data_IF_505307267701
#
_entry.id   IF_505307267701
#
_cell.length_a   1.000
_cell.length_b   1.000
_cell.length_c   1.000
_cell.angle_alpha   90.00
_cell.angle_beta   90.00
_cell.angle_gamma   90.00
#
_symmetry.space_group_name_H-M   'P 1'
#
loop_
_entity.id
_entity.type
_entity.pdbx_description
1 polymer ?
#
# COMPACT_ATOMS: atom_id res chain seq x y z
N UNK A 1 -1.89 15.58 23.00
CA UNK A 1 -2.18 15.49 21.37
C UNK A 1 -1.95 17.03 20.77
N UNK A 2 -1.97 16.46 19.71
CA UNK A 2 -1.70 17.87 18.56
C UNK A 2 -3.08 17.57 17.78
N UNK A 3 -3.65 18.46 17.66
CA UNK A 3 -5.09 18.82 17.05
C UNK A 3 -4.43 19.79 15.57
N UNK A 4 -5.29 19.35 14.65
CA UNK A 4 -5.45 19.87 13.25
C UNK A 4 -6.79 20.16 13.01
N UNK A 5 -6.88 21.70 12.83
CA UNK A 5 -8.31 21.66 12.67
C UNK A 5 -8.75 21.90 11.20
N UNK A 6 -9.87 22.17 10.55
CA UNK A 6 -10.16 22.25 9.05
C UNK A 6 -9.52 24.00 8.66
N UNK A 7 -9.64 24.79 9.46
CA UNK A 7 -9.19 25.99 8.96
C UNK A 7 -7.14 25.99 8.84
N UNK A 8 -6.32 24.71 9.13
CA UNK A 8 -4.96 25.03 9.29
C UNK A 8 -4.34 25.02 10.71
N UNK A 9 -5.78 25.69 11.49
CA UNK A 9 -5.17 26.07 13.03
C UNK A 9 -4.59 24.84 14.09
N UNK A 10 -3.33 25.05 14.49
CA UNK A 10 -2.97 23.65 15.48
C UNK A 10 -2.74 24.35 16.80
N UNK A 11 -3.49 23.29 18.35
CA UNK A 11 -3.70 23.58 19.17
C UNK A 11 -3.23 21.86 20.07
N UNK A 12 -3.50 22.13 21.59
CA UNK A 12 -2.42 20.75 22.03
C UNK A 12 -3.72 20.82 23.22
N UNK A 13 -3.79 19.15 23.45
CA UNK A 13 -4.49 19.10 24.71
C UNK A 13 -3.71 18.03 25.20
N UNK A 14 -3.66 17.93 27.04
CA UNK A 14 -4.06 19.68 27.69
C UNK A 14 -3.55 21.03 26.97
N UNK A 15 -4.19 21.89 26.71
CA UNK A 15 -3.88 23.49 26.46
C UNK A 15 -3.23 24.10 27.61
N UNK A 16 -1.69 23.62 28.11
CA UNK A 16 -0.78 23.87 29.03
C UNK A 16 0.33 24.29 28.68
N UNK A 17 0.90 26.07 28.80
CA UNK A 17 1.91 26.53 28.54
C UNK A 17 3.29 25.15 28.73
N UNK A 18 3.64 24.54 29.39
CA UNK A 18 4.18 23.12 29.58
C UNK A 18 4.47 21.99 28.80
N UNK A 19 2.78 21.86 27.89
CA UNK A 19 2.80 21.13 26.66
C UNK A 19 3.48 21.83 25.40
N UNK A 20 2.77 23.01 25.12
CA UNK A 20 3.23 24.38 23.99
C UNK A 20 4.62 24.44 24.24
N UNK A 21 5.50 24.39 24.92
CA UNK A 21 6.74 24.59 25.82
C UNK A 21 7.42 23.23 25.06
N UNK A 22 7.32 21.73 25.06
CA UNK A 22 6.98 20.79 24.92
C UNK A 22 7.51 20.66 23.15
N UNK A 23 5.56 20.49 22.62
CA UNK A 23 6.16 20.49 21.34
C UNK A 23 6.70 21.80 21.00
N UNK A 24 6.80 22.91 21.22
CA UNK A 24 8.07 23.62 20.70
C UNK A 24 9.13 23.04 20.61
N UNK A 25 9.66 22.69 21.70
CA UNK A 25 10.99 22.04 21.83
C UNK A 25 11.31 20.65 20.41
N UNK A 26 10.02 19.84 20.29
CA UNK A 26 10.27 19.09 19.72
C UNK A 26 10.16 19.56 18.10
N UNK A 27 9.45 20.46 17.85
CA UNK A 27 9.49 21.16 16.34
C UNK A 27 11.05 21.87 16.41
N UNK A 28 12.02 22.46 17.53
CA UNK A 28 13.04 23.26 16.60
C UNK A 28 14.12 21.44 17.40
N UNK A 29 13.94 20.62 18.03
CA UNK A 29 15.08 19.60 18.33
C UNK A 29 14.65 18.78 16.72
N UNK A 30 13.57 18.41 16.31
CA UNK A 30 13.32 18.07 15.11
C UNK A 30 14.11 18.88 14.26
N UNK A 31 15.44 18.85 13.63
CA UNK A 31 16.05 18.83 12.47
C UNK A 31 15.49 18.68 11.44
N UNK A 32 14.25 17.46 11.92
CA UNK A 32 13.82 16.93 10.98
C UNK A 32 11.94 17.15 10.49
N UNK A 33 11.63 18.21 11.31
CA UNK A 33 10.21 18.83 11.21
C UNK A 33 9.32 17.94 11.91
N UNK A 34 8.01 18.77 12.06
CA UNK A 34 6.95 17.70 12.95
C UNK A 34 5.52 17.85 11.88
N UNK A 35 5.33 16.80 11.58
CA UNK A 35 3.78 16.35 10.39
C UNK A 35 3.05 15.75 10.79
N UNK A 36 1.73 16.06 10.37
CA UNK A 36 0.46 16.00 10.28
C UNK A 36 -0.16 15.53 8.92
N UNK A 37 -0.59 14.60 8.70
CA UNK A 37 -1.24 14.07 7.91
C UNK A 37 -2.99 14.39 7.61
N UNK A 38 -3.73 14.96 7.10
CA UNK A 38 -5.11 14.23 6.67
C UNK A 38 -5.76 13.61 5.66
N UNK A 39 -6.45 12.48 5.35
CA UNK A 39 -7.15 11.88 4.27
C UNK A 39 -8.80 12.19 4.26
N UNK A 40 -8.73 12.76 3.40
CA UNK A 40 -10.30 13.31 2.77
C UNK A 40 -10.80 12.57 2.13
N UNK A 41 -11.55 11.32 2.36
CA UNK A 41 -12.34 9.98 1.96
C UNK A 41 -13.49 10.27 0.47
N UNK A 42 -13.87 11.10 0.97
CA UNK A 42 -14.96 11.50 -0.47
C UNK A 42 -13.94 12.18 -1.27
N UNK A 43 -13.36 13.12 -1.47
CA UNK A 43 -12.49 13.63 -2.23
C UNK A 43 -11.22 12.84 -2.90
N UNK A 44 -11.18 11.51 -1.59
CA UNK A 44 -9.41 10.79 -2.42
C UNK A 44 -8.53 11.39 -2.21
N UNK A 45 -8.16 12.64 -1.45
CA UNK A 45 -7.05 13.11 -1.12
C UNK A 45 -6.72 13.37 0.09
N UNK A 46 -5.14 13.00 0.50
CA UNK A 46 -4.44 13.03 1.50
C UNK A 46 -3.49 14.36 1.31
N UNK A 47 -3.64 14.94 2.24
CA UNK A 47 -2.72 16.03 2.39
C UNK A 47 -1.55 15.88 3.43
N UNK A 48 -0.50 16.52 3.72
CA UNK A 48 0.84 16.57 4.43
C UNK A 48 1.43 17.89 4.85
N UNK A 49 1.14 18.53 6.18
CA UNK A 49 0.89 19.36 6.73
C UNK A 49 2.35 19.55 7.87
N UNK A 50 2.92 20.61 7.56
CA UNK A 50 3.97 20.53 8.39
C UNK A 50 3.84 21.97 9.85
N UNK A 51 4.49 21.55 10.87
CA UNK A 51 4.17 22.53 11.69
C UNK A 51 5.03 22.76 12.22
N UNK A 52 5.18 25.01 12.37
CA UNK A 52 5.89 25.07 12.81
C UNK A 52 6.05 25.90 13.45
N UNK A 53 6.85 26.71 14.39
CA UNK A 53 6.55 27.32 15.55
C UNK A 53 7.39 28.44 15.86
N UNK A 54 6.98 29.58 15.80
CA UNK A 54 7.01 30.94 15.95
C UNK A 54 7.11 31.41 17.20
N UNK A 55 8.60 31.89 17.92
CA UNK A 55 8.58 32.74 19.18
C UNK A 55 8.61 34.49 19.10
N UNK A 56 7.57 35.02 19.28
CA UNK A 56 7.43 36.41 18.92
C UNK A 56 8.49 36.58 20.10
N UNK A 57 9.64 37.14 20.18
CA UNK A 57 10.64 37.98 21.26
C UNK A 57 10.22 39.24 20.83
N UNK A 58 9.66 39.88 21.47
CA UNK A 58 9.40 41.19 21.51
C UNK A 58 10.40 41.67 22.64
N UNK A 59 11.35 42.47 22.59
CA UNK A 59 12.59 43.01 23.29
C UNK A 59 12.21 44.02 24.36
N UNK A 60 11.12 44.06 24.58
CA UNK A 60 10.64 45.33 25.83
C UNK A 60 9.46 44.30 26.21
N UNK A 61 9.37 44.06 27.84
CA UNK A 61 8.81 43.93 28.79
C UNK A 61 8.70 42.25 28.75
N UNK A 62 8.95 41.76 30.49
CA UNK A 62 8.04 40.55 30.74
C UNK A 62 6.84 39.99 30.82
N UNK A 63 6.89 39.94 29.17
CA UNK A 63 5.21 39.36 29.05
C UNK A 63 6.05 37.45 28.42
N UNK A 64 5.07 36.75 29.72
CA UNK A 64 5.46 35.27 28.85
C UNK A 64 4.80 35.02 27.00
N UNK A 65 5.54 35.20 26.66
CA UNK A 65 5.47 35.17 24.95
C UNK A 65 4.43 33.87 24.67
N UNK A 66 3.20 34.18 24.26
CA UNK A 66 2.30 33.24 23.79
C UNK A 66 2.66 32.46 22.45
N UNK A 67 3.20 31.18 22.27
CA UNK A 67 3.81 30.06 21.71
C UNK A 67 2.53 30.12 20.37
N UNK A 68 3.14 30.61 19.35
CA UNK A 68 2.40 30.49 18.09
C UNK A 68 2.60 29.24 17.51
N UNK A 69 1.55 28.56 17.03
CA UNK A 69 2.05 27.16 15.61
C UNK A 69 1.34 27.34 14.23
N UNK A 70 2.12 27.02 13.55
CA UNK A 70 1.48 27.67 11.64
C UNK A 70 1.60 26.55 11.58
N UNK A 71 1.28 26.38 10.40
CA UNK A 71 0.49 25.19 9.78
C UNK A 71 1.45 25.36 7.90
N UNK A 72 2.29 24.81 7.31
CA UNK A 72 2.46 24.90 6.04
C UNK A 72 2.25 23.77 5.41
N UNK A 73 1.29 23.55 4.17
CA UNK A 73 0.96 22.47 3.09
C UNK A 73 2.26 22.22 2.69
N UNK A 74 2.95 20.73 3.03
CA UNK A 74 4.32 20.07 1.76
C UNK A 74 4.14 19.19 1.23
N UNK A 75 3.22 18.50 0.99
CA UNK A 75 2.66 17.51 -0.29
C UNK A 75 1.29 17.63 0.23
N UNK A 76 1.16 16.64 -1.50
CA UNK A 76 -0.49 16.22 -1.21
C UNK A 76 -0.52 15.09 -1.78
N UNK A 77 -1.69 13.97 -1.92
CA UNK A 77 -1.80 12.77 -2.78
C UNK A 77 -2.96 12.42 -3.37
N UNK A 78 -3.36 13.12 -4.71
CA UNK A 78 -5.04 12.26 -4.99
C UNK A 78 -5.16 10.84 -5.60
N UNK A 79 -6.16 10.43 -4.80
CA UNK A 79 -6.63 8.92 -5.41
C UNK A 79 -7.28 9.21 -6.97
N UNK A 80 -7.37 8.21 -7.74
CA UNK A 80 -8.47 8.48 -9.17
C UNK A 80 -9.51 8.56 -7.99
N UNK A 81 -10.42 9.45 -9.12
CA UNK A 81 -11.74 10.00 -8.75
C UNK A 81 -12.80 9.03 -9.46
N UNK A 82 -12.74 8.19 -10.11
CA UNK A 82 -13.01 6.46 -9.94
C UNK A 82 -12.95 5.52 -8.75
N UNK A 83 -12.15 6.29 -7.93
CA UNK A 83 -12.09 5.30 -7.13
C UNK A 83 -12.62 5.90 -5.66
N UNK A 84 -12.99 4.90 -4.60
CA UNK A 84 -13.58 5.33 -3.17
C UNK A 84 -12.68 5.10 -2.07
N UNK A 85 -11.98 5.71 -1.27
CA UNK A 85 -11.16 5.50 -0.02
C UNK A 85 -12.17 4.49 0.64
N UNK A 86 -11.85 3.60 1.33
CA UNK A 86 -12.74 2.62 1.71
C UNK A 86 -11.97 2.70 3.83
N UNK A 87 -10.43 2.20 3.69
CA UNK A 87 -9.94 2.11 5.07
C UNK A 87 -8.19 2.82 4.78
N UNK A 88 -7.83 3.21 6.13
CA UNK A 88 -6.70 3.46 6.00
C UNK A 88 -5.77 2.37 7.42
N UNK A 89 -4.60 2.42 7.39
CA UNK A 89 -4.09 1.31 8.26
C UNK A 89 -2.69 1.88 8.11
N UNK A 90 -2.38 1.84 10.00
CA UNK A 90 -0.98 2.41 10.04
C UNK A 90 0.09 1.48 10.60
N UNK A 91 0.99 1.32 11.14
CA UNK A 91 1.79 0.08 11.84
C UNK A 91 1.40 0.30 13.26
N UNK A 92 1.78 -0.18 14.13
CA UNK A 92 2.05 0.32 15.46
C UNK A 92 3.20 0.83 15.92
N UNK A 93 2.87 2.24 16.70
CA UNK A 93 4.19 2.95 16.50
C UNK A 93 5.15 2.75 17.70
N UNK A 94 4.59 1.22 18.81
CA UNK A 94 5.39 1.15 19.81
C UNK A 94 6.17 -0.77 19.06
N UNK A 95 6.42 -0.70 18.12
CA UNK A 95 6.72 -1.76 17.24
C UNK A 95 8.74 -1.64 17.57
N UNK A 96 8.57 -2.72 17.92
CA UNK A 96 10.76 -2.53 18.37
C UNK A 96 10.81 -3.69 17.10
N UNK A 97 11.35 -3.49 16.17
CA UNK A 97 12.36 -3.68 15.16
C UNK A 97 13.88 -3.94 15.53
N UNK A 98 14.25 -5.30 15.70
CA UNK A 98 15.87 -5.62 15.90
C UNK A 98 16.26 -5.48 14.71
N UNK A 99 15.90 -6.36 13.87
CA UNK A 99 17.15 -6.57 12.84
C UNK A 99 16.33 -5.59 11.89
N UNK A 100 17.42 -4.92 10.93
CA UNK A 100 17.03 -4.32 9.75
C UNK A 100 17.02 -4.86 8.65
N UNK A 101 17.66 -6.26 8.51
CA UNK A 101 18.63 -6.70 7.65
C UNK A 101 17.80 -8.44 7.66
N UNK A 102 17.71 -8.80 6.62
CA UNK A 102 17.53 -10.70 6.50
C UNK A 102 18.58 -11.41 5.70
N UNK A 103 19.61 -11.98 6.45
CA UNK A 103 20.85 -12.79 5.60
C UNK A 103 20.09 -13.79 4.99
N UNK A 104 20.38 -14.15 4.01
CA UNK A 104 20.05 -15.10 2.63
C UNK A 104 20.87 -16.35 2.50
N UNK A 105 20.92 -17.69 2.20
CA UNK A 105 21.98 -19.14 2.30
C UNK A 105 22.72 -18.56 1.49
N UNK A 106 23.02 -17.53 0.99
CA UNK A 106 24.70 -16.86 0.22
C UNK A 106 25.72 -15.85 0.70
N UNK A 107 24.76 -16.10 2.04
CA UNK A 107 25.71 -15.05 3.38
C UNK A 107 25.13 -13.33 2.56
N UNK A 108 24.63 -13.03 1.54
CA UNK A 108 23.96 -11.99 1.33
C UNK A 108 22.75 -11.31 1.87
N UNK A 109 22.81 -10.10 2.07
CA UNK A 109 22.33 -8.74 2.79
C UNK A 109 20.88 -8.58 2.40
N UNK A 110 19.45 -9.19 2.79
CA UNK A 110 18.27 -8.49 1.93
C UNK A 110 17.99 -6.93 3.04
N UNK A 111 18.25 -5.50 2.46
CA UNK A 111 18.24 -4.87 3.65
C UNK A 111 16.45 -4.85 3.40
N UNK A 112 15.69 -4.69 4.76
CA UNK A 112 14.59 -4.43 4.73
C UNK A 112 14.14 -2.72 4.51
N UNK A 113 13.01 -2.42 3.83
CA UNK A 113 12.87 -1.27 3.87
C UNK A 113 11.45 -0.84 5.25
N UNK A 114 12.42 0.20 6.27
CA UNK A 114 11.65 0.82 7.36
C UNK A 114 11.31 1.82 7.43
N UNK A 115 9.83 2.00 6.93
CA UNK A 115 9.95 3.66 7.23
C UNK A 115 8.84 3.82 8.48
N UNK A 116 8.65 4.63 9.13
CA UNK A 116 8.19 4.49 10.17
C UNK A 116 6.77 5.39 10.07
N UNK A 117 6.98 5.94 8.66
CA UNK A 117 5.67 7.12 8.14
C UNK A 117 4.88 5.99 6.84
N UNK A 118 5.00 4.99 7.27
CA UNK A 118 4.33 4.12 6.04
C UNK A 118 2.97 4.01 6.49
N UNK A 119 1.61 4.43 5.47
CA UNK A 119 -0.11 3.70 5.43
C UNK A 119 0.00 2.83 4.64
N UNK A 120 -1.23 2.21 4.74
CA UNK A 120 -1.55 1.77 3.55
C UNK A 120 -3.13 1.73 3.29
N UNK A 121 -3.86 2.73 2.09
CA UNK A 121 -5.00 3.34 1.91
C UNK A 121 -5.51 2.57 0.88
N UNK A 122 -6.83 1.11 1.62
CA UNK A 122 -7.58 1.04 0.48
C UNK A 122 -8.41 1.63 -0.49
N UNK A 123 -8.71 1.58 -1.26
CA UNK A 123 -9.48 2.41 -2.35
C UNK A 123 -10.21 0.85 -2.65
N UNK A 124 -11.56 1.45 -3.80
CA UNK A 124 -12.21 0.25 -4.39
C UNK A 124 -12.52 1.17 -5.17
N UNK A 125 -13.26 0.88 -6.58
CA UNK A 125 -13.90 1.10 -8.04
C UNK A 125 -15.17 1.70 -7.64
N UNK A 126 -15.37 2.61 -7.78
CA UNK A 126 -16.89 3.60 -7.50
C UNK A 126 -17.79 2.54 -8.49
N UNK A 127 -19.28 2.08 -8.01
CA UNK A 127 -20.31 1.67 -8.62
C UNK A 127 -20.77 2.42 -10.02
N UNK A 128 -20.18 3.95 -10.36
CA UNK A 128 -20.54 4.32 -11.62
C UNK A 128 -19.27 3.96 -12.34
N UNK A 129 -18.24 4.23 -12.00
CA UNK A 129 -17.26 4.13 -13.14
C UNK A 129 -17.42 2.71 -13.59
N UNK A 130 -17.48 1.55 -12.64
CA UNK A 130 -18.16 -0.02 -13.08
C UNK A 130 -18.82 -0.17 -14.25
N UNK A 131 -20.06 0.70 -13.89
CA UNK A 131 -21.16 0.78 -14.95
C UNK A 131 -20.59 1.26 -16.40
N UNK A 132 -19.99 2.36 -15.83
CA UNK A 132 -19.28 2.63 -17.70
C UNK A 132 -18.31 1.72 -18.20
N UNK A 133 -17.50 1.10 -17.06
CA UNK A 133 -16.87 0.21 -17.51
C UNK A 133 -17.75 -0.95 -18.30
N UNK A 134 -18.42 -1.93 -17.64
CA UNK A 134 -19.65 -2.58 -18.40
C UNK A 134 -20.03 -2.30 -19.63
N UNK A 135 -20.73 -0.55 -19.21
CA UNK A 135 -21.13 -0.48 -20.86
C UNK A 135 -19.98 -0.08 -22.37
N UNK A 136 -18.73 0.08 -22.09
CA UNK A 136 -17.79 0.57 -22.78
C UNK A 136 -17.33 -1.18 -23.54
N UNK A 137 -17.21 -2.04 -22.69
CA UNK A 137 -16.26 -3.26 -22.97
C UNK A 137 -18.03 -4.04 -24.32
N UNK A 138 -19.07 -3.75 -23.73
CA UNK A 138 -20.02 -3.85 -24.88
C UNK A 138 -19.84 -3.28 -26.49
N UNK A 139 -19.43 -2.55 -26.59
CA UNK A 139 -18.64 -1.87 -27.56
C UNK A 139 -17.08 -2.33 -28.00
N UNK A 140 -17.19 -3.02 -28.85
CA UNK A 140 -15.86 -3.76 -29.63
C UNK A 140 -14.51 -3.03 -29.74
N UNK A 141 -13.94 -1.80 -28.86
CA UNK A 141 -13.11 -1.07 -28.98
C UNK A 141 -12.68 -0.92 -27.76
N UNK A 142 -13.57 -0.49 -26.50
CA UNK A 142 -13.27 -0.18 -25.42
C UNK A 142 -11.68 -0.55 -24.35
N UNK A 143 -10.68 -1.26 -24.26
CA UNK A 143 -9.68 -1.84 -24.28
C UNK A 143 -8.65 -1.17 -24.43
N UNK A 144 -8.24 -1.07 -25.93
CA UNK A 144 -6.96 -0.04 -26.27
C UNK A 144 -7.39 1.77 -25.88
N UNK A 145 -8.54 2.07 -25.61
CA UNK A 145 -8.69 3.53 -25.51
C UNK A 145 -8.11 4.04 -24.36
N UNK A 146 -8.25 3.78 -23.37
CA UNK A 146 -7.92 4.11 -22.34
C UNK A 146 -6.29 3.73 -22.04
N UNK A 147 -5.49 3.21 -22.57
CA UNK A 147 -3.80 3.12 -22.53
C UNK A 147 -3.65 3.89 -23.67
N UNK A 148 -4.26 4.77 -24.58
CA UNK A 148 -3.77 5.80 -24.81
C UNK A 148 -3.70 6.97 -24.88
N UNK A 149 -4.98 6.95 -23.31
CA UNK A 149 -5.31 8.63 -23.16
C UNK A 149 -4.14 8.79 -22.13
N UNK A 150 -2.89 8.04 -21.95
CA UNK A 150 -1.87 8.39 -20.97
C UNK A 150 -0.81 8.74 -21.77
N UNK A 151 -0.27 8.94 -22.86
CA UNK A 151 0.74 8.76 -23.69
C UNK A 151 0.43 9.64 -24.53
N UNK A 152 0.42 11.37 -24.96
CA UNK A 152 0.87 12.40 -25.64
C UNK A 152 2.05 12.33 -26.16
N UNK A 153 2.87 11.44 -26.80
CA UNK A 153 3.48 11.98 -28.51
C UNK A 153 3.70 10.81 -29.31
N UNK A 154 4.22 11.36 -29.95
CA UNK A 154 4.43 10.92 -31.62
C UNK A 154 3.17 9.60 -32.26
N UNK A 155 2.70 10.76 -33.14
CA UNK A 155 1.71 10.16 -34.64
C UNK A 155 2.89 9.05 -35.26
N UNK A 156 2.47 8.22 -35.65
CA UNK A 156 2.67 7.40 -36.81
C UNK A 156 1.05 7.29 -37.60
N UNK A 157 1.11 8.22 -38.62
CA UNK A 157 0.18 7.79 -40.08
C UNK A 157 0.54 6.10 -40.55
N UNK A 158 -0.22 5.33 -40.40
CA UNK A 158 -0.99 4.06 -41.02
C UNK A 158 -2.23 3.97 -41.49
N UNK A 159 -1.72 4.51 -43.20
CA UNK A 159 -2.69 4.21 -44.27
C UNK A 159 -3.46 2.69 -44.18
N UNK A 160 -4.77 2.22 -44.17
CA UNK A 160 -5.27 1.22 -44.49
C UNK A 160 -6.70 1.44 -45.54
N UNK A 161 -6.65 0.62 -46.34
CA UNK A 161 -7.41 0.79 -47.62
C UNK A 161 -9.28 0.27 -47.07
N UNK A 162 -9.82 0.56 -47.58
CA UNK A 162 -11.08 0.49 -47.82
C UNK A 162 -11.19 -1.23 -48.58
N UNK A 163 -11.61 -2.53 -48.08
CA UNK A 163 -12.68 -3.35 -49.01
C UNK A 163 -13.65 -3.91 -47.99
N UNK A 164 -14.57 -3.85 -49.02
CA UNK A 164 -16.00 -4.58 -48.61
C UNK A 164 -15.88 -5.89 -48.58
N UNK A 165 -16.07 -6.57 -47.75
CA UNK A 165 -17.06 -7.84 -48.38
C UNK A 165 -18.59 -8.71 -47.28
N UNK A 166 -18.93 -9.32 -47.94
CA UNK A 166 -20.48 -9.46 -47.48
C UNK A 166 -20.85 -10.35 -46.56
N UNK A 167 -21.36 -9.76 -46.00
CA UNK A 167 -22.91 -11.04 -44.85
C UNK A 167 -22.71 -12.15 -44.74
N UNK A 168 -22.91 -13.50 -43.72
CA UNK A 168 -23.38 -14.88 -43.79
C UNK A 168 -23.47 -14.76 -42.03
N UNK A 169 -25.07 -14.46 -41.89
CA UNK A 169 -25.23 -14.88 -40.46
C UNK A 169 -25.58 -16.37 -40.42
N UNK A 170 -24.49 -17.08 -39.27
CA UNK A 170 -24.43 -18.51 -38.98
C UNK A 170 -24.57 -18.88 -37.55
N UNK A 171 -25.64 -19.46 -37.65
CA UNK A 171 -27.03 -19.78 -36.50
C UNK A 171 -25.95 -20.13 -34.70
N UNK A 172 -25.62 -19.89 -33.85
CA UNK A 172 -25.36 -19.72 -33.01
C UNK A 172 -25.98 -21.29 -32.53
N UNK A 173 -24.94 -22.32 -32.22
CA UNK A 173 -25.20 -23.88 -31.41
C UNK A 173 -24.83 -23.59 -29.53
N UNK A 174 -25.77 -24.22 -29.43
CA UNK A 174 -25.84 -24.41 -28.04
C UNK A 174 -24.40 -24.83 -27.39
N UNK A 175 -24.00 -24.02 -26.52
CA UNK A 175 -22.97 -24.19 -25.39
C UNK A 175 -22.65 -25.41 -24.63
N UNK A 176 -21.67 -26.30 -24.77
CA UNK A 176 -21.74 -27.56 -23.99
C UNK A 176 -21.25 -28.89 -24.25
N UNK A 177 -20.90 -29.40 -25.61
CA UNK A 177 -20.30 -30.14 -26.10
C UNK A 177 -19.16 -29.76 -27.06
N UNK A 178 -17.61 -30.01 -26.89
CA UNK A 178 -16.70 -29.93 -27.40
C UNK A 178 -15.83 -31.65 -27.25
N UNK A 179 -15.43 -32.02 -28.59
CA UNK A 179 -14.69 -32.99 -28.71
C UNK A 179 -13.57 -33.54 -27.87
N UNK A 180 -13.04 -34.69 -27.38
CA UNK A 180 -11.78 -34.94 -26.79
C UNK A 180 -10.77 -34.19 -27.46
N UNK A 181 -9.81 -33.05 -27.32
CA UNK A 181 -8.54 -32.89 -27.98
C UNK A 181 -8.26 -31.72 -28.56
N UNK A 182 -9.07 -31.03 -28.30
CA UNK A 182 -8.61 -29.75 -28.41
C UNK A 182 -8.59 -28.56 -27.55
N UNK A 183 -7.85 -28.12 -27.34
CA UNK A 183 -7.05 -26.85 -25.89
C UNK A 183 -8.16 -25.73 -25.96
N UNK A 184 -8.74 -25.46 -24.88
CA UNK A 184 -9.66 -24.63 -24.63
C UNK A 184 -8.48 -23.10 -24.83
N UNK A 185 -8.87 -22.10 -25.81
CA UNK A 185 -8.34 -21.04 -25.16
C UNK A 185 -8.99 -20.54 -24.15
N UNK A 186 -8.05 -19.99 -22.77
CA UNK A 186 -8.69 -19.53 -21.27
C UNK A 186 -9.22 -18.66 -21.90
N UNK A 187 -10.60 -18.63 -21.55
CA UNK A 187 -12.19 -17.55 -22.57
C UNK A 187 -11.98 -17.12 -20.50
N UNK A 188 -10.54 -15.74 -20.79
CA UNK A 188 -10.60 -15.23 -19.69
C UNK A 188 -10.92 -13.57 -20.25
N UNK A 189 -13.02 -13.46 -19.90
CA UNK A 189 -13.26 -12.85 -19.62
C UNK A 189 -12.23 -11.50 -19.32
N UNK A 190 -12.14 -9.91 -19.74
CA UNK A 190 -11.48 -9.32 -18.75
C UNK A 190 -12.18 -8.72 -17.81
N UNK A 191 -11.31 -9.13 -16.82
CA UNK A 191 -12.29 -8.58 -14.94
C UNK A 191 -11.29 -7.45 -14.65
N UNK A 192 -12.63 -6.15 -14.78
CA UNK A 192 -12.24 -4.98 -14.38
C UNK A 192 -11.34 -4.72 -12.64
N UNK A 193 -10.31 -4.37 -12.42
CA UNK A 193 -10.14 -4.08 -11.32
C UNK A 193 -10.54 -3.46 -10.23
N UNK A 194 -11.57 -3.93 -9.29
CA UNK A 194 -11.84 -3.43 -8.44
C UNK A 194 -11.39 -3.24 -6.86
N UNK A 195 -10.57 -3.87 -6.32
CA UNK A 195 -9.81 -3.14 -5.44
C UNK A 195 -8.18 -3.14 -5.31
N UNK A 196 -7.90 -1.21 -5.15
CA UNK A 196 -6.77 -1.26 -4.96
C UNK A 196 -5.68 -1.15 -3.40
N UNK A 197 -4.85 -1.55 -3.42
CA UNK A 197 -4.06 -1.14 -2.20
C UNK A 197 -2.63 -0.43 -2.51
N UNK A 198 -3.00 0.84 -1.49
CA UNK A 198 -1.76 1.98 -1.67
C UNK A 198 -0.77 2.04 -0.80
N UNK A 199 -0.11 1.66 -0.52
CA UNK A 199 1.04 1.80 0.26
C UNK A 199 1.49 3.42 0.30
N UNK A 200 1.84 4.05 1.01
CA UNK A 200 1.97 5.54 0.56
C UNK A 200 3.21 5.83 1.94
N UNK A 201 3.72 6.79 1.77
CA UNK A 201 4.57 7.90 2.93
C UNK A 201 3.43 8.92 2.79
N UNK A 202 2.97 9.17 4.31
CA UNK A 202 2.22 10.13 5.01
C UNK A 202 3.01 11.82 4.79
N UNK A 203 4.23 11.23 5.56
CA UNK A 203 5.22 12.33 5.83
C UNK A 203 5.23 13.13 3.94
N UNK A 204 6.31 12.72 2.90
CA UNK A 204 6.30 13.32 1.91
C UNK A 204 5.12 13.00 0.98
N UNK A 205 3.94 12.51 1.00
CA UNK A 205 2.65 12.66 0.49
C UNK A 205 3.13 11.66 -0.81
N UNK A 206 3.99 10.59 -0.29
CA UNK A 206 4.07 9.93 -1.81
C UNK A 206 4.08 8.62 -1.92
N UNK A 207 3.24 8.28 -3.30
CA UNK A 207 2.85 7.08 -3.75
C UNK A 207 4.04 5.77 -3.69
N UNK A 208 4.30 4.77 -3.03
CA UNK A 208 5.00 4.27 -2.92
C UNK A 208 5.11 2.56 -3.65
N UNK A 209 3.67 2.27 -3.49
CA UNK A 209 3.44 1.04 -4.29
C UNK A 209 1.69 0.85 -4.56
N UNK A 210 1.74 0.26 -5.35
CA UNK A 210 -0.01 0.34 -6.09
C UNK A 210 -0.14 -0.91 -6.64
N UNK A 211 -1.13 -1.94 -5.87
CA UNK A 211 -1.35 -3.25 -6.59
C UNK A 211 -3.35 -3.15 -6.67
N UNK A 212 -3.39 -3.82 -7.69
CA UNK A 212 -4.79 -4.08 -8.54
C UNK A 212 -5.09 -5.02 -8.05
N UNK A 213 -6.99 -5.81 -7.72
CA UNK A 213 -7.25 -6.79 -7.51
C UNK A 213 -8.51 -6.82 -8.18
N UNK A 214 -8.49 -7.82 -9.29
CA UNK A 214 -9.81 -8.44 -9.85
C UNK A 214 -10.99 -9.39 -8.98
N UNK A 215 -11.99 -9.60 -9.32
CA UNK A 215 -13.04 -10.39 -9.06
C UNK A 215 -13.44 -9.85 -7.77
N UNK A 216 -13.16 -9.32 -6.63
CA UNK A 216 -13.53 -8.75 -5.77
C UNK A 216 -14.80 -7.92 -5.60
N UNK A 217 -15.93 -8.41 -4.54
CA UNK A 217 -16.93 -7.90 -4.48
C UNK A 217 -17.13 -6.48 -3.69
N UNK A 218 -17.81 -5.65 -4.52
CA UNK A 218 -18.22 -4.50 -3.88
C UNK A 218 -17.96 -4.35 -2.69
N UNK A 219 -16.85 -3.94 -1.62
CA UNK A 219 -17.13 -3.50 -0.03
C UNK A 219 -18.28 -2.69 0.57
N UNK A 220 -19.44 -2.11 -0.02
CA UNK A 220 -19.94 -0.87 0.64
C UNK A 220 -19.74 -0.47 1.68
N UNK A 221 -20.44 0.19 2.46
CA UNK A 221 -19.99 0.99 3.74
C UNK A 221 -19.65 0.35 5.06
N UNK A 222 -20.07 -0.84 5.04
CA UNK A 222 -19.53 -1.34 6.22
C UNK A 222 -18.61 -2.85 6.22
N UNK A 223 -18.07 -3.70 4.74
CA UNK A 223 -17.18 -4.33 4.51
C UNK A 223 -15.73 -3.89 4.88
N UNK A 224 -14.69 -4.19 5.21
CA UNK A 224 -13.58 -3.58 5.47
C UNK A 224 -12.29 -5.04 4.97
N UNK A 225 -12.08 -4.51 4.19
CA UNK A 225 -10.27 -4.99 3.68
C UNK A 225 -9.74 -5.71 4.98
N UNK A 226 -9.49 -6.35 6.29
CA UNK A 226 -8.72 -6.57 7.16
C UNK A 226 -6.93 -6.22 6.56
N UNK A 227 -5.94 -5.59 7.32
CA UNK A 227 -4.55 -4.63 7.13
C UNK A 227 -3.93 -4.92 8.03
N UNK A 228 -2.52 -5.72 8.13
CA UNK A 228 -1.75 -5.57 9.03
C UNK A 228 -0.11 -5.57 8.36
N UNK A 229 0.29 -4.33 9.30
CA UNK A 229 1.65 -3.98 8.95
C UNK A 229 1.94 -4.19 10.25
N UNK A 230 3.42 -4.97 9.94
CA UNK A 230 4.55 -5.02 10.81
C UNK A 230 5.86 -5.23 10.23
N UNK A 231 6.85 -4.12 10.64
CA UNK A 231 8.15 -4.20 10.30
C UNK A 231 7.93 -3.66 8.57
N UNK A 232 8.58 -4.49 7.99
CA UNK A 232 8.88 -4.05 6.45
C UNK A 232 7.57 -4.71 5.58
N UNK A 233 6.72 -5.66 6.91
CA UNK A 233 5.58 -6.53 5.85
C UNK A 233 4.44 -6.16 6.14
N UNK A 234 3.24 -6.10 4.88
CA UNK A 234 2.02 -5.86 5.02
C UNK A 234 1.17 -7.30 4.45
N UNK A 235 0.73 -7.39 5.38
CA UNK A 235 -0.34 -8.19 5.06
C UNK A 235 -2.07 -8.05 4.88
N UNK A 236 -3.03 -8.37 4.03
CA UNK A 236 -3.84 -8.37 3.79
C UNK A 236 -5.00 -9.36 2.96
N UNK A 237 -6.44 -9.63 3.75
CA UNK A 237 -7.13 -10.34 2.53
C UNK A 237 -8.34 -9.55 2.08
N UNK A 238 -8.80 -10.77 1.12
CA UNK A 238 -10.04 -9.95 0.49
C UNK A 238 -10.16 -11.66 0.25
N UNK A 239 -12.01 -11.54 0.07
CA UNK A 239 -12.95 -12.25 -0.98
C UNK A 239 -12.68 -12.30 -2.14
N UNK A 240 -12.32 -12.89 -2.90
CA UNK A 240 -12.43 -13.34 -3.98
C UNK A 240 -13.58 -14.45 -4.63
N UNK A 241 -14.21 -14.00 -5.69
CA UNK A 241 -15.60 -13.70 -5.71
C UNK A 241 -15.68 -14.80 -7.03
N UNK A 242 -14.75 -14.86 -7.44
CA UNK A 242 -14.51 -16.35 -9.00
C UNK A 242 -13.67 -17.90 -8.11
N UNK A 243 -12.90 -17.60 -7.02
CA UNK A 243 -12.65 -18.70 -6.65
C UNK A 243 -13.73 -18.96 -5.04
N UNK A 244 -14.23 -18.36 -4.79
CA UNK A 244 -15.18 -18.71 -4.13
C UNK A 244 -14.16 -18.85 -2.55
N UNK A 245 -13.02 -18.15 -2.30
CA UNK A 245 -12.12 -18.37 -1.03
C UNK A 245 -11.72 -17.23 -0.80
N UNK A 246 -10.83 -16.99 0.25
CA UNK A 246 -10.42 -15.38 0.23
C UNK A 246 -9.06 -16.01 0.13
N UNK A 247 -8.62 -14.74 -0.99
CA UNK A 247 -7.06 -14.47 -1.12
C UNK A 247 -6.68 -13.25 0.13
N UNK A 248 -5.34 -14.42 0.79
CA UNK A 248 -4.42 -13.58 1.94
C UNK A 248 -2.98 -13.24 0.87
N UNK A 249 -2.62 -12.36 0.71
CA UNK A 249 -1.98 -11.19 0.22
C UNK A 249 -0.57 -10.84 1.07
N UNK A 250 0.48 -11.64 1.04
CA UNK A 250 1.95 -10.91 1.80
C UNK A 250 2.67 -10.06 1.07
N UNK A 251 3.15 -8.85 1.46
CA UNK A 251 3.68 -7.97 0.77
C UNK A 251 5.06 -7.67 1.83
N UNK A 252 6.26 -7.62 1.23
CA UNK A 252 7.33 -7.49 1.43
C UNK A 252 8.72 -6.47 1.20
N UNK A 253 8.96 -5.22 1.70
CA UNK A 253 9.06 -4.26 1.46
C UNK A 253 11.09 -4.29 1.57
N UNK A 254 11.89 -3.99 0.31
CA UNK A 254 13.12 -3.74 0.66
C UNK A 254 13.94 -2.56 0.35
N UNK A 255 15.01 -1.94 0.61
CA UNK A 255 15.72 -1.26 0.03
C UNK A 255 16.68 -1.61 -1.46
N UNK A 256 16.97 -2.69 -0.91
CA UNK A 256 18.06 -3.36 -2.06
C UNK A 256 18.51 -4.50 -1.39
N UNK A 257 19.99 -5.10 -2.14
CA UNK A 257 20.79 -5.89 -1.61
C UNK A 257 21.94 -6.49 -1.74
N UNK A 258 22.96 -6.25 -1.09
CA UNK A 258 24.18 -6.46 -0.62
C UNK A 258 24.62 -7.95 -0.72
N UNK A 259 25.32 -7.98 -1.79
CA UNK A 259 26.31 -9.47 -2.40
C UNK A 259 26.64 -9.39 -1.06
N UNK A 260 27.40 -10.87 -0.74
CA UNK A 260 28.05 -11.28 0.54
C UNK A 260 29.41 -10.85 0.28
N UNK A 261 30.04 -10.13 -0.76
CA UNK A 261 31.48 -9.53 -0.88
C UNK A 261 31.36 -7.97 -1.04
N UNK A 262 30.01 -7.54 -0.64
CA UNK A 262 29.52 -5.98 -1.19
C UNK A 262 30.21 -5.75 0.07
N UNK A 263 29.99 -5.77 1.54
CA UNK A 263 31.32 -5.35 2.29
C UNK A 263 32.56 -5.97 2.74
N UNK A 264 33.27 -5.16 3.08
CA UNK A 264 35.12 -5.35 2.78
C UNK A 264 35.38 -3.70 3.86
N UNK A 265 36.85 -4.09 3.95
CA UNK A 265 37.49 -3.18 4.89
C UNK A 265 37.38 -1.85 4.28
N UNK A 266 37.49 -1.97 3.14
CA UNK A 266 37.42 -0.69 2.00
C UNK A 266 35.88 -0.21 1.69
N UNK A 267 34.88 -0.65 2.06
CA UNK A 267 33.65 -0.56 1.00
C UNK A 267 32.51 -0.78 2.63
N UNK A 268 32.16 0.31 3.21
CA UNK A 268 31.41 0.34 4.07
C UNK A 268 30.08 1.03 3.86
N UNK A 269 28.73 0.12 4.34
CA UNK A 269 27.78 0.65 4.28
C UNK A 269 27.53 2.00 4.82
N UNK A 270 27.14 3.03 3.87
CA UNK A 270 26.84 3.90 3.93
C UNK A 270 25.02 3.87 4.77
N UNK A 271 24.65 3.30 6.10
CA UNK A 271 23.41 3.33 6.52
C UNK A 271 23.33 4.46 7.28
N UNK A 272 22.58 5.22 6.67
CA UNK A 272 22.14 6.34 7.65
C UNK A 272 21.20 5.93 9.02
N UNK A 273 21.78 6.54 10.27
CA UNK A 273 20.63 5.43 11.29
C UNK A 273 19.58 6.52 11.19
N UNK A 274 19.40 7.58 10.49
CA UNK A 274 18.26 8.35 11.04
C UNK A 274 17.14 7.87 8.56
N UNK A 275 15.97 7.66 9.61
CA UNK A 275 15.21 7.73 7.86
C UNK A 275 14.25 9.24 7.45
N UNK A 276 14.70 9.48 6.46
CA UNK A 276 14.20 10.67 5.52
C UNK A 276 13.16 10.55 4.67
N UNK A 277 11.24 10.84 4.98
CA UNK A 277 10.86 10.21 3.98
C UNK A 277 10.70 11.38 2.69
N UNK A 278 11.44 11.89 2.52
CA UNK A 278 12.00 13.26 1.20
C UNK A 278 13.11 12.59 0.86
N UNK A 279 13.81 12.17 1.12
CA UNK A 279 15.01 11.71 0.07
C UNK A 279 15.24 9.77 0.09
N UNK A 280 14.09 9.12 0.84
CA UNK A 280 14.42 7.72 0.86
C UNK A 280 13.76 7.27 -0.55
N UNK A 281 14.51 6.48 -1.16
CA UNK A 281 13.79 5.70 -2.32
C UNK A 281 12.72 4.84 -2.15
N UNK A 282 12.25 4.58 -3.40
CA UNK A 282 10.85 3.65 -3.26
C UNK A 282 11.40 2.41 -2.88
N UNK A 283 10.53 1.45 -2.26
CA UNK A 283 10.93 0.22 -1.81
C UNK A 283 11.20 -0.70 -3.08
N UNK A 284 11.75 -1.77 -2.86
CA UNK A 284 11.53 -2.63 -4.37
C UNK A 284 10.66 -4.02 -3.09
N UNK A 285 9.24 -4.14 -4.31
CA UNK A 285 8.29 -5.23 -3.17
C UNK A 285 8.03 -6.08 -3.30
N UNK A 286 8.18 -7.09 -2.70
CA UNK A 286 7.81 -8.52 -3.26
C UNK A 286 6.41 -8.93 -2.69
N UNK A 287 5.82 -9.71 -3.75
CA UNK A 287 4.31 -10.13 -3.17
C UNK A 287 3.98 -11.38 -3.57
N UNK A 288 3.48 -12.10 -2.37
CA UNK A 288 2.53 -13.22 -3.00
C UNK A 288 1.13 -13.89 -2.18
N UNK A 289 0.06 -14.17 -3.45
CA UNK A 289 -1.04 -14.51 -3.23
C UNK A 289 -0.85 -15.78 -2.23
N UNK A 290 -1.60 -16.08 -1.10
CA UNK A 290 -1.68 -17.52 -0.29
C UNK A 290 -3.53 -17.53 -1.04
N UNK A 291 -4.31 -18.82 -0.52
CA UNK A 291 -5.43 -19.06 -0.59
C UNK A 291 -5.98 -19.61 0.80
N UNK A 292 -7.20 -18.96 1.21
CA UNK A 292 -7.33 -19.71 2.42
C UNK A 292 -9.21 -19.99 2.30
N UNK A 293 -9.49 -21.52 2.94
CA UNK A 293 -10.85 -21.72 2.73
C UNK A 293 -12.10 -21.41 3.01
N UNK A 294 -12.32 -19.85 4.04
CA UNK A 294 -13.00 -19.38 4.77
C UNK A 294 -12.48 -17.78 4.42
N UNK A 295 -13.31 -17.31 4.61
CA UNK A 295 -13.97 -16.09 4.75
C UNK A 295 -12.80 -15.00 5.91
N UNK A 296 -12.10 -14.11 5.69
CA UNK A 296 -10.88 -13.92 6.82
C UNK A 296 -11.51 -11.93 6.91
N UNK A 297 -12.37 -12.11 8.39
CA UNK A 297 -13.25 -10.60 8.85
C UNK A 297 -11.87 -10.16 9.84
N UNK A 298 -10.57 -10.23 10.24
CA UNK A 298 -9.72 -9.41 10.98
C UNK A 298 -8.45 -10.11 10.97
N UNK A 299 -7.42 -9.23 10.68
CA UNK A 299 -5.82 -9.59 10.69
C UNK A 299 -5.28 -8.71 11.73
N UNK A 300 -4.26 -9.63 12.70
CA UNK A 300 -3.45 -8.92 13.40
C UNK A 300 -2.19 -9.82 13.29
N UNK A 301 -1.20 -9.17 14.37
CA UNK A 301 -0.14 -9.53 14.53
C UNK A 301 0.55 -9.45 15.61
N UNK A 302 1.00 -10.83 16.47
CA UNK A 302 1.58 -10.74 17.77
C UNK A 302 2.83 -9.47 17.76
N UNK A 303 3.14 -9.08 19.21
CA UNK A 303 3.73 -8.45 19.52
C UNK A 303 4.65 -8.91 20.69
N UNK A 304 5.79 -8.22 20.87
CA UNK A 304 6.76 -8.39 22.14
C UNK A 304 7.60 -7.09 22.32
N UNK A 305 8.08 -7.23 23.85
CA UNK A 305 8.64 -5.78 24.04
C UNK A 305 9.82 -5.95 23.73
N UNK A 306 10.83 -6.73 23.23
CA UNK A 306 12.05 -6.43 22.17
C UNK A 306 11.88 -6.93 20.73
N UNK A 307 10.57 -7.13 20.19
CA UNK A 307 10.80 -7.92 18.88
C UNK A 307 11.50 -8.95 18.50
N UNK A 308 12.20 -9.88 19.18
CA UNK A 308 12.92 -10.79 19.15
C UNK A 308 11.94 -12.27 18.65
N UNK A 309 11.12 -12.25 19.60
CA UNK A 309 10.10 -13.67 19.43
C UNK A 309 9.96 -13.50 17.97
N UNK A 310 9.75 -14.53 16.95
CA UNK A 310 9.30 -14.79 15.69
C UNK A 310 7.58 -14.42 15.99
N UNK A 311 7.00 -13.52 14.86
CA UNK A 311 6.10 -13.33 14.48
C UNK A 311 5.03 -13.92 14.21
N UNK A 312 4.03 -14.41 14.51
CA UNK A 312 2.79 -15.15 13.79
C UNK A 312 1.79 -13.93 13.40
N UNK A 313 0.85 -14.01 12.20
CA UNK A 313 -0.33 -13.37 12.07
C UNK A 313 -1.16 -14.22 12.53
N UNK A 314 -2.29 -13.46 13.05
CA UNK A 314 -3.53 -13.68 13.84
C UNK A 314 -4.50 -13.57 12.69
N UNK A 315 -5.48 -14.81 12.26
CA UNK A 315 -6.77 -14.32 11.39
C UNK A 315 -7.77 -14.86 12.02
N UNK A 316 -8.81 -13.87 12.34
CA UNK A 316 -10.56 -14.02 12.40
C UNK A 316 -10.93 -14.79 11.00
N UNK A 317 -11.31 -15.90 11.43
CA UNK A 317 -12.70 -16.37 10.26
C UNK A 317 -14.11 -16.25 10.74
N UNK A 318 -14.34 -16.08 9.86
CA UNK A 318 -15.74 -15.29 9.15
C UNK A 318 -16.66 -16.66 9.17
N UNK A 319 -17.89 -16.51 9.72
CA UNK A 319 -18.57 -17.99 9.95
C UNK A 319 -18.97 -18.64 10.78
N UNK A 320 -16.96 -18.78 11.92
CA UNK A 320 -17.09 -19.75 12.68
C UNK A 320 -16.63 -19.00 13.64
N UNK A 321 -16.21 -17.96 13.48
CA UNK A 321 -15.30 -17.09 14.91
C UNK A 321 -14.43 -18.07 15.34
N UNK A 322 -13.66 -18.33 14.71
CA UNK A 322 -13.07 -19.10 14.53
C UNK A 322 -11.20 -17.98 14.29
N UNK A 323 -10.45 -18.32 15.84
CA UNK A 323 -8.85 -17.39 15.43
C UNK A 323 -7.79 -18.76 14.56
N UNK A 324 -6.79 -18.49 14.02
CA UNK A 324 -6.23 -18.97 13.35
C UNK A 324 -4.74 -18.33 13.45
N UNK A 325 -3.51 -18.85 14.27
CA UNK A 325 -2.51 -17.94 14.10
C UNK A 325 -1.71 -18.98 13.24
N UNK A 326 -0.95 -18.14 11.76
CA UNK A 326 0.04 -18.39 11.11
C UNK A 326 1.73 -17.61 11.32
N UNK A 327 2.19 -18.80 10.80
CA UNK A 327 3.84 -18.47 11.23
C UNK A 327 4.29 -17.33 9.92
N UNK A 328 4.84 -15.92 9.87
CA UNK A 328 5.02 -15.43 8.88
C UNK A 328 5.83 -16.18 7.88
N UNK A 329 6.83 -17.37 8.46
CA UNK A 329 7.36 -17.57 7.42
C UNK A 329 6.70 -18.04 6.67
N UNK A 330 5.18 -19.09 7.03
CA UNK A 330 4.48 -19.35 5.87
C UNK A 330 4.51 -18.81 4.62
N UNK A 331 4.28 -17.32 4.85
CA UNK A 331 3.58 -16.22 4.03
C UNK A 331 4.78 -15.73 3.79
N UNK A 332 5.84 -16.26 3.42
CA UNK A 332 7.01 -15.26 3.02
C UNK A 332 6.92 -15.13 1.77
N UNK A 333 7.31 -14.12 0.19
CA UNK A 333 7.00 -13.95 -0.53
C UNK A 333 8.01 -14.88 -1.64
N UNK A 334 9.38 -14.67 -0.89
CA UNK A 334 9.87 -15.33 -1.33
C UNK A 334 10.35 -17.12 -0.97
N UNK A 335 9.38 -17.73 -0.63
CA UNK A 335 9.07 -19.44 -0.87
C UNK A 335 8.89 -20.10 -2.34
N UNK A 336 9.84 -20.27 -2.82
CA UNK A 336 10.04 -21.38 -3.87
C UNK A 336 8.41 -21.91 -4.64
N UNK A 337 8.24 -21.74 -5.41
CA UNK A 337 7.01 -22.64 -5.91
C UNK A 337 7.34 -24.24 -6.85
N UNK A 338 8.70 -24.52 -6.95
CA UNK A 338 8.75 -26.00 -7.54
C UNK A 338 9.88 -26.32 -6.29
N UNK A 339 10.83 -27.02 -7.28
CA UNK A 339 11.83 -27.82 -6.75
C UNK A 339 12.71 -26.35 -6.18
N UNK A 340 13.33 -26.41 -4.59
CA UNK A 340 14.10 -25.81 -4.21
C UNK A 340 15.02 -25.56 -4.24
N UNK A 341 16.38 -24.58 -4.95
CA UNK A 341 17.81 -24.29 -5.37
C UNK A 341 18.40 -24.40 -4.17
N UNK A 342 19.92 -24.73 -4.50
CA UNK A 342 20.64 -25.27 -3.43
C UNK A 342 20.41 -23.78 -2.33
N UNK A 343 20.72 -22.42 -2.51
CA UNK A 343 20.66 -21.30 -1.55
C UNK A 343 19.31 -21.00 -1.14
N UNK A 344 18.07 -21.54 -2.01
CA UNK A 344 16.73 -21.59 -1.59
C UNK A 344 16.59 -22.89 -0.41
N UNK A 345 17.45 -23.82 -0.10
CA UNK A 345 17.27 -24.47 0.78
C UNK A 345 18.33 -24.24 1.96
N UNK A 346 19.22 -23.37 1.84
CA UNK A 346 20.32 -23.21 2.68
C UNK A 346 19.73 -22.00 3.79
N UNK A 347 18.36 -20.98 2.86
CA UNK A 347 17.68 -20.69 3.82
C UNK A 347 16.79 -21.09 4.76
#
# INVERSE_FOLDING_TARGET
AVLLYEDGSVDTLPSDSTVEKSLQKIIQAANNGYYLHALDKHKGLLTSTEVTSTSTSTSTARSTGNLEFSTQEVGQLQFSPQERVVSIHYPNPDEIVQTPVTILGDDSLLLKYLNPHLAVVVTELTDEARKEYEQENDTENGFVSLLSKNTDTMTVQTTEQNTNDNSQKQKRKPMGATKPGEDIPPTTEPSIPTLFINVIDTVSAKLLYRISHTNVAPLGDTAKIPVSISENWILYSYPNHKTRRSDVVALTLHEGMIDKHGITAFSRLDQETTFSSFTSPKPIVLHKVYTIGKTVTALGVTQTARGITQKNFVLGLGGSGMIVTVDRRMLDPRRPTGEPKATEKLE
#
